data_IF_079392304130
#
_entry.id   IF_079392304130
#
_cell.length_a   1.000
_cell.length_b   1.000
_cell.length_c   1.000
_cell.angle_alpha   90.00
_cell.angle_beta   90.00
_cell.angle_gamma   90.00
#
_symmetry.space_group_name_H-M   'P 1'
#
loop_
_entity.id
_entity.type
_entity.pdbx_description
1 polymer ?
#
# COMPACT_ATOMS: atom_id res chain seq x y z
N UNK A 1 28.11 -2.75 -56.40
CA UNK A 1 28.23 -3.03 -54.65
C UNK A 1 29.00 -2.36 -54.04
N UNK A 2 29.02 -1.99 -53.08
CA UNK A 2 28.64 -2.23 -51.84
C UNK A 2 27.08 -1.75 -51.11
N UNK A 3 27.07 -2.22 -49.93
CA UNK A 3 25.42 -1.54 -49.12
C UNK A 3 26.44 -1.20 -48.06
N UNK A 4 25.82 0.21 -47.65
CA UNK A 4 26.08 0.51 -46.28
C UNK A 4 24.84 0.56 -45.50
N UNK A 5 25.30 0.06 -44.14
CA UNK A 5 24.15 -0.39 -43.00
C UNK A 5 25.17 0.65 -41.83
N UNK A 6 24.02 1.29 -40.84
CA UNK A 6 24.97 1.64 -39.75
C UNK A 6 24.91 3.24 -39.44
N UNK A 7 24.36 3.79 -38.92
CA UNK A 7 24.84 4.04 -36.97
C UNK A 7 23.21 4.32 -36.46
N UNK A 8 23.13 3.58 -35.90
CA UNK A 8 22.21 3.91 -34.71
C UNK A 8 22.64 4.93 -33.48
N UNK A 9 21.72 6.00 -33.33
CA UNK A 9 22.02 7.06 -32.53
C UNK A 9 21.89 6.64 -31.32
N UNK A 10 23.19 6.53 -30.44
CA UNK A 10 23.00 5.82 -29.18
C UNK A 10 22.25 6.89 -28.32
N UNK A 11 21.37 6.76 -27.41
CA UNK A 11 20.90 7.32 -26.52
C UNK A 11 21.73 6.85 -25.31
N UNK A 12 22.70 8.05 -24.51
CA UNK A 12 23.31 7.75 -23.56
C UNK A 12 22.76 8.09 -22.49
N UNK A 13 22.77 7.23 -21.74
CA UNK A 13 22.11 7.26 -20.47
C UNK A 13 22.53 8.31 -19.54
N UNK A 14 22.18 9.60 -18.81
CA UNK A 14 23.03 9.90 -17.44
C UNK A 14 22.37 10.83 -16.84
N UNK A 15 21.46 10.47 -15.64
CA UNK A 15 21.16 11.23 -14.67
C UNK A 15 21.73 12.58 -14.43
N UNK A 16 21.13 13.07 -14.41
CA UNK A 16 20.97 14.83 -14.05
C UNK A 16 19.46 15.24 -14.30
N UNK A 17 18.61 14.60 -14.42
CA UNK A 17 17.48 15.92 -14.24
C UNK A 17 17.12 16.75 -13.24
N UNK A 18 18.10 17.77 -13.55
CA UNK A 18 18.08 19.15 -13.26
C UNK A 18 16.85 20.00 -13.10
N UNK A 19 16.54 21.16 -12.30
CA UNK A 19 15.64 21.97 -12.54
C UNK A 19 15.27 22.86 -13.56
N UNK A 20 16.27 22.84 -14.54
CA UNK A 20 16.53 23.75 -15.96
C UNK A 20 15.62 23.13 -16.78
N UNK A 21 14.63 22.28 -17.22
CA UNK A 21 13.59 22.12 -17.81
C UNK A 21 12.21 22.16 -17.95
N UNK A 22 12.04 22.76 -16.43
CA UNK A 22 10.75 23.63 -16.31
C UNK A 22 10.35 25.09 -17.15
N UNK A 23 11.76 25.74 -17.10
CA UNK A 23 11.78 26.38 -17.72
C UNK A 23 11.63 26.97 -18.84
N UNK A 24 11.39 26.10 -20.04
CA UNK A 24 11.88 26.08 -21.67
C UNK A 24 10.51 25.15 -22.43
N UNK A 25 9.46 25.36 -21.36
CA UNK A 25 8.26 24.66 -21.76
C UNK A 25 7.52 25.85 -22.52
N UNK A 26 7.44 26.93 -22.48
CA UNK A 26 7.28 28.31 -22.60
C UNK A 26 6.89 28.72 -24.51
N UNK A 27 7.95 27.97 -25.41
CA UNK A 27 8.02 28.99 -27.04
C UNK A 27 8.58 27.66 -27.81
N UNK A 28 7.98 26.88 -27.90
CA UNK A 28 8.12 26.22 -29.34
C UNK A 28 6.93 25.40 -29.63
N UNK A 29 6.00 25.98 -30.46
CA UNK A 29 4.81 25.53 -31.16
C UNK A 29 5.50 23.80 -32.01
N UNK A 30 4.79 23.28 -32.36
CA UNK A 30 4.33 22.27 -32.94
C UNK A 30 5.24 21.20 -33.41
N UNK A 31 5.21 20.28 -32.19
CA UNK A 31 6.20 18.87 -32.20
C UNK A 31 5.49 18.02 -30.78
N UNK A 32 4.83 16.99 -31.31
CA UNK A 32 4.15 16.24 -30.43
C UNK A 32 4.78 15.71 -29.90
N UNK A 33 5.15 15.53 -28.48
CA UNK A 33 5.83 14.71 -27.79
C UNK A 33 5.10 13.58 -27.53
N UNK A 34 4.66 12.62 -28.73
CA UNK A 34 3.53 11.71 -27.98
C UNK A 34 4.93 10.02 -27.63
N UNK A 35 5.48 10.39 -27.09
CA UNK A 35 5.94 9.38 -25.73
C UNK A 35 5.92 10.27 -24.70
N UNK A 36 5.37 10.73 -24.04
CA UNK A 36 4.48 10.79 -22.98
C UNK A 36 3.33 10.23 -22.98
N UNK A 37 3.54 8.95 -22.93
CA UNK A 37 2.47 7.76 -22.71
C UNK A 37 2.67 7.45 -21.01
N UNK A 38 1.65 8.88 -20.63
CA UNK A 38 0.97 7.98 -19.12
C UNK A 38 0.77 6.84 -19.10
N UNK A 39 1.49 5.57 -18.90
CA UNK A 39 1.40 4.79 -18.86
C UNK A 39 3.14 4.25 -17.99
N UNK A 40 2.84 5.05 -16.61
CA UNK A 40 3.14 3.92 -15.14
C UNK A 40 1.68 3.36 -14.81
N UNK A 41 0.97 2.25 -15.24
CA UNK A 41 1.63 1.34 -14.57
C UNK A 41 1.97 1.19 -12.93
N UNK A 42 0.37 0.92 -12.19
CA UNK A 42 0.30 0.22 -11.29
C UNK A 42 1.17 -0.44 -10.61
N UNK A 43 1.98 0.14 -10.19
CA UNK A 43 3.16 -0.21 -8.78
C UNK A 43 1.24 0.12 -7.92
N UNK A 44 1.24 -1.01 -7.73
CA UNK A 44 0.48 -1.46 -6.04
C UNK A 44 1.30 -0.68 -5.15
N UNK A 45 1.30 0.27 -4.44
CA UNK A 45 1.19 1.19 -3.59
C UNK A 45 0.82 0.36 -2.47
N UNK A 46 1.91 -0.57 -2.02
CA UNK A 46 1.86 -1.00 -0.52
C UNK A 46 1.39 0.02 0.29
N UNK A 47 0.54 0.55 0.41
CA UNK A 47 -0.22 1.78 0.87
C UNK A 47 -0.05 1.33 2.64
N UNK A 48 0.50 1.43 3.34
CA UNK A 48 -0.10 1.85 4.63
C UNK A 48 -0.58 2.21 4.97
N UNK A 49 -2.04 1.79 4.99
CA UNK A 49 -3.22 2.81 4.61
C UNK A 49 -3.76 2.90 7.05
N UNK A 50 -2.98 4.11 6.99
CA UNK A 50 -3.73 4.17 8.42
C UNK A 50 -5.34 4.72 8.12
N UNK A 51 -5.71 3.19 8.67
CA UNK A 51 -7.54 3.94 9.13
C UNK A 51 -7.68 4.14 10.37
N UNK A 52 -8.37 5.21 11.11
CA UNK A 52 -9.03 5.44 12.13
C UNK A 52 -10.60 4.98 12.56
N UNK A 53 -10.81 4.28 13.00
CA UNK A 53 -12.50 3.70 12.93
C UNK A 53 -13.33 5.38 13.41
N UNK A 54 -13.84 5.38 12.76
CA UNK A 54 -15.83 6.45 13.41
C UNK A 54 -15.93 5.74 14.80
N UNK A 55 -16.31 6.60 15.22
CA UNK A 55 -17.18 5.62 16.42
C UNK A 55 -18.39 4.81 16.37
N UNK A 56 -19.03 5.37 14.95
CA UNK A 56 -19.97 3.97 14.68
C UNK A 56 -19.40 3.13 14.31
N UNK A 57 -18.14 2.96 13.32
CA UNK A 57 -17.66 1.66 13.13
C UNK A 57 -16.98 1.30 13.81
N UNK A 58 -16.49 1.72 15.37
CA UNK A 58 -15.91 1.65 16.28
C UNK A 58 -16.98 -0.11 16.89
N UNK A 59 -18.20 0.63 17.47
CA UNK A 59 -19.35 0.10 17.74
C UNK A 59 -19.95 -0.98 17.19
N UNK A 60 -20.14 -0.89 15.50
CA UNK A 60 -20.08 -1.91 14.71
C UNK A 60 -19.04 -3.50 14.91
N UNK A 61 -17.62 -2.58 14.66
CA UNK A 61 -16.16 -3.80 14.73
C UNK A 61 -16.57 -4.28 16.22
N UNK A 62 -16.96 -4.19 17.67
CA UNK A 62 -17.50 -4.49 18.40
C UNK A 62 -18.50 -5.43 18.43
N UNK A 63 -19.77 -5.43 17.96
CA UNK A 63 -20.71 -6.07 17.57
C UNK A 63 -20.03 -7.08 16.98
N UNK A 64 -19.53 -7.16 15.72
CA UNK A 64 -18.92 -7.75 14.71
C UNK A 64 -18.08 -9.01 15.37
N UNK A 65 -17.22 -8.46 15.79
CA UNK A 65 -16.15 -9.54 16.83
C UNK A 65 -16.30 -10.35 18.03
N UNK A 66 -17.68 -9.83 18.87
CA UNK A 66 -18.77 -11.04 19.43
C UNK A 66 -19.09 -12.01 18.71
N UNK A 67 -19.67 -11.52 17.30
CA UNK A 67 -20.38 -12.52 16.32
C UNK A 67 -19.36 -13.83 15.66
N UNK A 68 -17.97 -12.85 15.20
CA UNK A 68 -17.04 -13.55 15.06
C UNK A 68 -16.62 -14.89 15.95
N UNK A 69 -16.91 -14.65 17.32
CA UNK A 69 -15.95 -14.89 18.21
C UNK A 69 -16.90 -15.65 18.85
N UNK A 70 -18.22 -15.86 18.48
CA UNK A 70 -19.33 -17.03 18.65
C UNK A 70 -19.30 -17.81 17.94
N UNK A 71 -19.02 -17.78 16.52
CA UNK A 71 -19.27 -18.86 15.48
C UNK A 71 -18.16 -19.28 15.13
N UNK A 72 -16.68 -18.21 15.76
CA UNK A 72 -15.69 -19.28 15.20
C UNK A 72 -15.25 -20.69 16.54
N UNK A 73 -15.79 -20.32 17.65
CA UNK A 73 -15.80 -21.65 18.74
C UNK A 73 -16.09 -23.00 17.93
N UNK A 74 -16.98 -23.07 16.72
CA UNK A 74 -17.10 -24.54 16.35
C UNK A 74 -16.12 -24.77 15.10
N UNK A 75 -15.26 -25.64 15.01
CA UNK A 75 -14.12 -25.64 13.76
C UNK A 75 -14.92 -26.94 12.44
N UNK A 76 -14.39 -25.65 11.58
CA UNK A 76 -15.08 -26.31 10.16
C UNK A 76 -15.19 -24.85 9.55
N UNK A 77 -15.39 -24.80 8.04
CA UNK A 77 -15.08 -23.54 7.18
C UNK A 77 -16.36 -22.38 7.70
N UNK A 78 -15.88 -21.38 7.83
CA UNK A 78 -16.49 -20.26 8.30
C UNK A 78 -16.91 -19.47 6.92
N UNK A 79 -18.28 -19.00 6.83
CA UNK A 79 -18.97 -18.34 5.61
C UNK A 79 -19.47 -17.42 6.05
N UNK A 80 -19.13 -15.94 5.20
CA UNK A 80 -19.62 -14.64 5.40
C UNK A 80 -20.61 -14.56 4.19
N UNK A 81 -21.95 -14.06 4.86
CA UNK A 81 -23.15 -13.82 4.13
C UNK A 81 -23.04 -12.18 3.54
N UNK A 82 -22.95 -11.71 2.31
CA UNK A 82 -22.59 -10.37 2.26
C UNK A 82 -23.43 -9.63 1.24
N UNK A 83 -24.35 -8.75 1.98
CA UNK A 83 -25.36 -7.86 0.40
C UNK A 83 -25.25 -5.97 1.36
N UNK A 84 -25.08 -6.03 -0.52
CA UNK A 84 -24.65 -5.09 -0.82
C UNK A 84 -26.10 -4.08 -1.36
N UNK A 85 -26.53 -3.07 -1.05
CA UNK A 85 -28.00 -2.00 -1.65
C UNK A 85 -27.86 -2.62 -3.17
N UNK A 86 -29.02 -3.01 -3.42
CA UNK A 86 -29.51 -4.01 -4.82
C UNK A 86 -28.75 -4.95 -5.35
N UNK A 87 -27.97 -5.58 -4.92
CA UNK A 87 -27.26 -6.88 -4.96
C UNK A 87 -27.80 -8.11 -4.09
N UNK A 88 -28.15 -9.20 -5.42
CA UNK A 88 -28.36 -10.43 -4.24
C UNK A 88 -27.27 -10.61 -3.22
N UNK A 89 -28.19 -11.59 -2.09
CA UNK A 89 -26.85 -12.17 -0.96
C UNK A 89 -25.84 -12.89 -1.76
N UNK A 90 -24.41 -12.85 -1.54
CA UNK A 90 -23.34 -13.73 -1.57
C UNK A 90 -23.19 -13.87 -0.69
N UNK A 91 -22.73 -15.84 -0.50
CA UNK A 91 -22.07 -16.58 0.78
C UNK A 91 -20.69 -16.68 -0.03
N UNK A 92 -19.40 -16.00 0.79
CA UNK A 92 -17.99 -16.16 0.87
C UNK A 92 -17.75 -17.07 1.87
N UNK A 93 -16.82 -18.20 1.77
CA UNK A 93 -16.10 -18.79 2.47
C UNK A 93 -14.89 -18.39 2.96
N UNK A 94 -14.12 -18.37 4.43
CA UNK A 94 -13.31 -17.10 4.55
C UNK A 94 -12.15 -18.77 5.08
N UNK A 95 -10.56 -18.48 4.97
CA UNK A 95 -9.91 -19.02 5.55
C UNK A 95 -9.50 -19.03 6.98
N UNK A 96 -9.34 -19.91 7.83
CA UNK A 96 -8.87 -19.46 9.29
C UNK A 96 -8.30 -18.91 9.91
N UNK A 97 -6.74 -18.23 8.50
CA UNK A 97 -6.40 -17.20 9.01
C UNK A 97 -6.75 -16.48 8.77
N UNK A 98 -7.63 -15.81 7.67
CA UNK A 98 -8.46 -14.74 7.61
C UNK A 98 -9.47 -14.10 8.70
N UNK A 99 -10.06 -15.65 9.16
CA UNK A 99 -11.09 -15.11 10.73
C UNK A 99 -10.20 -14.79 11.72
N UNK A 100 -8.87 -15.24 11.80
CA UNK A 100 -8.07 -14.49 12.97
C UNK A 100 -7.77 -13.23 12.43
N UNK A 101 -7.13 -13.09 11.67
CA UNK A 101 -6.85 -11.82 11.41
C UNK A 101 -7.90 -10.41 11.58
N UNK A 102 -9.25 -11.22 10.96
CA UNK A 102 -10.69 -10.01 11.18
C UNK A 102 -10.37 -10.11 12.48
N UNK A 103 -10.20 -10.82 13.40
CA UNK A 103 -10.66 -10.85 15.10
C UNK A 103 -9.55 -9.67 15.76
N UNK A 104 -8.34 -9.69 15.15
CA UNK A 104 -7.33 -8.76 15.73
C UNK A 104 -7.81 -7.31 15.28
N UNK A 105 -7.80 -7.21 13.96
CA UNK A 105 -9.03 -6.14 13.60
C UNK A 105 -9.81 -5.45 14.20
N UNK A 106 -10.67 -6.12 14.62
CA UNK A 106 -12.09 -5.91 14.61
C UNK A 106 -11.94 -5.37 16.36
N UNK A 107 -11.09 -6.03 16.71
CA UNK A 107 -10.91 -5.91 18.31
C UNK A 107 -10.25 -4.53 18.11
N UNK A 108 -9.63 -4.45 17.92
CA UNK A 108 -8.61 -2.80 17.83
C UNK A 108 -9.50 -1.98 17.18
N UNK A 109 -10.22 -1.77 16.67
CA UNK A 109 -11.23 -0.86 16.01
C UNK A 109 -12.37 -0.87 17.21
N UNK A 110 -12.72 -1.91 17.71
CA UNK A 110 -13.74 -1.59 18.82
C UNK A 110 -13.10 -0.72 20.10
N UNK A 111 -11.63 -0.85 20.35
CA UNK A 111 -11.15 0.27 21.22
C UNK A 111 -11.13 1.58 20.49
N UNK A 112 -11.18 1.85 19.38
CA UNK A 112 -11.22 2.97 18.56
C UNK A 112 -9.41 3.31 18.09
N UNK A 113 -9.07 2.46 17.90
CA UNK A 113 -7.27 2.34 17.81
C UNK A 113 -7.37 2.34 16.46
N UNK A 114 -6.21 3.55 15.96
CA UNK A 114 -5.79 3.36 14.50
C UNK A 114 -5.02 2.05 14.09
N UNK A 115 -6.09 1.14 13.15
CA UNK A 115 -5.23 0.29 12.15
C UNK A 115 -4.58 0.22 11.44
N UNK A 116 -3.07 -0.68 10.82
CA UNK A 116 -2.69 -0.42 9.39
C UNK A 116 -2.80 -1.89 9.07
N UNK A 117 -2.91 -2.74 7.76
CA UNK A 117 -2.24 -3.43 7.64
C UNK A 117 -1.08 -3.50 6.67
N UNK A 118 -0.86 -4.54 6.80
CA UNK A 118 0.66 -4.41 5.73
C UNK A 118 0.65 -5.87 5.39
N UNK A 119 1.24 -6.30 4.37
CA UNK A 119 1.69 -7.74 3.94
C UNK A 119 2.83 -8.16 4.22
N UNK A 120 3.33 -8.87 5.37
CA UNK A 120 4.79 -9.14 5.82
C UNK A 120 5.84 -9.24 5.24
N UNK A 121 5.90 -9.98 3.57
CA UNK A 121 6.31 -9.90 2.30
C UNK A 121 7.05 -8.67 1.66
N UNK A 122 6.63 -7.72 2.12
CA UNK A 122 6.50 -6.54 1.38
C UNK A 122 7.80 -5.40 2.61
N UNK A 123 8.80 -4.31 2.08
CA UNK A 123 9.45 -3.97 2.92
C UNK A 123 8.56 -2.72 3.52
N UNK A 124 8.63 -1.98 4.41
CA UNK A 124 8.31 -0.73 5.28
C UNK A 124 9.30 0.35 4.58
N UNK A 125 8.88 0.89 3.77
CA UNK A 125 10.20 2.03 3.92
C UNK A 125 10.18 3.13 5.23
N UNK A 126 11.61 3.94 5.12
CA UNK A 126 11.69 4.55 6.30
C UNK A 126 10.73 5.85 6.44
N UNK A 127 10.11 6.33 5.14
CA UNK A 127 9.08 7.10 5.68
C UNK A 127 8.03 6.63 5.69
N UNK A 128 7.45 5.67 6.10
CA UNK A 128 6.35 4.96 5.94
C UNK A 128 6.18 4.22 8.08
N UNK A 129 7.62 3.83 8.32
CA UNK A 129 7.72 3.62 9.25
C UNK A 129 7.84 4.66 10.56
N UNK A 130 8.27 6.00 9.90
CA UNK A 130 8.23 7.00 10.30
C UNK A 130 6.56 7.38 10.56
N UNK A 131 5.89 6.87 10.29
CA UNK A 131 4.45 7.63 9.78
C UNK A 131 3.76 6.44 10.84
N UNK A 132 3.79 5.26 10.90
CA UNK A 132 3.28 4.59 11.54
C UNK A 132 3.51 4.28 13.18
N UNK A 133 5.05 4.46 13.36
CA UNK A 133 5.42 4.97 15.10
C UNK A 133 5.48 6.18 15.23
N UNK A 134 4.55 7.11 14.38
CA UNK A 134 4.68 8.51 14.26
C UNK A 134 5.58 9.07 15.61
N UNK A 135 7.12 9.13 14.60
CA UNK A 135 8.28 9.93 14.76
C UNK A 135 8.88 10.33 13.81
N UNK A 136 9.96 11.25 13.50
CA UNK A 136 10.77 11.50 12.20
C UNK A 136 11.40 10.38 11.87
N UNK A 137 11.68 10.85 10.59
CA UNK A 137 12.47 9.73 9.84
C UNK A 137 14.47 9.72 10.42
N UNK A 138 14.35 10.61 11.16
CA UNK A 138 15.82 10.84 11.44
C UNK A 138 15.70 9.54 13.12
N UNK A 139 14.76 10.04 13.70
CA UNK A 139 14.32 8.84 15.03
C UNK A 139 14.33 7.34 14.07
N UNK A 140 13.31 7.38 13.28
CA UNK A 140 13.32 5.89 12.40
C UNK A 140 14.82 5.16 12.29
N UNK A 141 15.70 6.14 11.76
CA UNK A 141 17.15 5.66 11.45
C UNK A 141 17.84 5.64 12.55
N UNK A 142 17.37 6.42 14.01
CA UNK A 142 18.40 6.33 14.79
C UNK A 142 17.91 4.88 15.31
N UNK A 143 17.00 4.75 15.32
CA UNK A 143 16.18 3.07 16.25
C UNK A 143 17.11 1.45 15.27
N UNK A 144 17.24 1.97 14.18
CA UNK A 144 17.80 0.82 13.12
C UNK A 144 19.50 0.79 13.46
N UNK A 145 19.91 2.39 13.98
CA UNK A 145 21.77 2.19 14.52
C UNK A 145 21.44 1.46 15.86
N UNK A 146 20.61 1.58 16.36
CA UNK A 146 20.23 1.26 17.96
C UNK A 146 20.73 -0.20 17.88
N UNK A 147 19.97 -0.74 17.04
CA UNK A 147 19.24 -2.33 16.88
C UNK A 147 18.08 -2.31 17.50
N UNK A 148 17.24 -1.79 17.65
CA UNK A 148 15.81 -1.37 18.21
C UNK A 148 14.86 -1.84 16.88
N UNK A 149 15.38 -1.51 15.61
CA UNK A 149 14.39 -1.97 14.62
C UNK A 149 15.43 -2.75 13.53
N UNK A 150 15.62 -3.23 11.89
CA UNK A 150 16.35 -3.48 11.22
C UNK A 150 15.87 -3.37 10.13
N UNK A 151 16.79 -2.08 9.26
CA UNK A 151 16.77 -1.79 7.96
C UNK A 151 17.38 -2.98 6.94
N UNK A 152 16.72 -3.63 6.34
CA UNK A 152 17.51 -4.40 5.06
C UNK A 152 18.18 -3.24 4.28
N UNK A 153 17.37 -2.49 3.69
CA UNK A 153 17.39 -1.48 2.73
C UNK A 153 17.79 -0.11 2.99
N UNK A 154 18.10 0.01 3.82
CA UNK A 154 18.63 1.60 3.93
C UNK A 154 19.95 1.74 2.45
N UNK A 155 19.72 2.70 1.66
CA UNK A 155 20.82 3.02 1.07
C UNK A 155 21.03 5.02 1.23
#
# INVERSE_FOLDING_TARGET
MPIHVTRRGACRTRTLFSDRCMRQALSLSGRSCDHCSVEEALMTKAELELTVPTDREARLAGDLARAIDAVSRHPGAFALRVQAEGEEPETLELPDAAVASLRVILAAMAEGRPIAVHAADKDVTIDQAADVLNVSRATVLMLDRTGAIACETCR
#
